data_IF_314566595962
#
_entry.id   IF_314566595962
#
_cell.length_a   1.000
_cell.length_b   1.000
_cell.length_c   1.000
_cell.angle_alpha   90.00
_cell.angle_beta   90.00
_cell.angle_gamma   90.00
#
_symmetry.space_group_name_H-M   'P 1'
#
loop_
_entity.id
_entity.type
_entity.pdbx_description
1 polymer ?
#
# COMPACT_ATOMS: atom_id res chain seq x y z
N UNK A 1 -15.00 29.34 -18.74
CA UNK A 1 -14.74 28.38 -19.37
C UNK A 1 -14.49 27.01 -18.37
N UNK A 2 -15.15 26.43 -18.20
CA UNK A 2 -15.21 25.29 -16.81
C UNK A 2 -14.80 24.08 -17.40
N UNK A 3 -13.37 24.20 -17.03
CA UNK A 3 -12.39 23.25 -17.61
C UNK A 3 -12.43 21.92 -16.41
N UNK A 4 -12.38 20.72 -16.87
CA UNK A 4 -11.77 19.67 -16.01
C UNK A 4 -10.34 19.65 -15.88
N UNK A 5 -9.51 19.60 -14.38
CA UNK A 5 -8.45 19.60 -14.65
C UNK A 5 -7.70 18.07 -14.96
N UNK A 6 -7.71 17.94 -15.92
CA UNK A 6 -7.07 16.52 -16.49
C UNK A 6 -5.36 16.46 -16.05
N UNK A 7 -5.34 15.86 -14.88
CA UNK A 7 -3.91 15.43 -14.74
C UNK A 7 -3.10 14.62 -15.62
N UNK A 8 -2.69 14.49 -16.46
CA UNK A 8 -2.11 13.77 -17.45
C UNK A 8 -1.21 12.90 -16.52
N UNK A 9 -1.43 11.58 -16.77
CA UNK A 9 -0.01 11.16 -15.87
C UNK A 9 1.14 10.10 -17.22
N UNK A 10 1.75 10.67 -17.07
CA UNK A 10 3.23 10.24 -18.09
C UNK A 10 3.48 8.70 -17.75
N UNK A 11 4.02 7.88 -19.27
CA UNK A 11 4.36 6.58 -18.85
C UNK A 11 5.83 6.14 -17.93
N UNK A 12 6.56 7.85 -17.51
CA UNK A 12 7.56 7.67 -16.78
C UNK A 12 7.38 8.11 -15.68
N UNK A 13 6.05 8.13 -14.96
CA UNK A 13 5.60 8.54 -13.96
C UNK A 13 6.15 7.35 -12.54
N UNK A 14 6.51 7.86 -11.60
CA UNK A 14 6.63 6.51 -10.50
C UNK A 14 6.05 5.54 -10.64
N UNK A 15 6.44 4.74 -9.84
CA UNK A 15 5.50 3.62 -10.41
C UNK A 15 5.44 2.64 -11.55
N UNK A 16 5.67 3.42 -12.77
CA UNK A 16 5.91 2.97 -14.16
C UNK A 16 4.47 2.40 -14.67
N UNK A 17 4.52 1.86 -16.09
CA UNK A 17 3.52 2.02 -16.18
C UNK A 17 2.34 0.62 -15.92
N UNK A 18 1.17 0.34 -15.75
CA UNK A 18 0.30 -0.71 -15.25
C UNK A 18 0.82 -1.74 -16.23
N UNK A 19 0.58 -3.20 -15.52
CA UNK A 19 1.12 -4.39 -16.43
C UNK A 19 -0.38 -4.52 -17.26
N UNK A 20 -1.38 -4.84 -16.70
CA UNK A 20 -2.78 -5.33 -17.07
C UNK A 20 -3.69 -3.86 -17.27
N UNK A 21 -4.47 -3.36 -18.12
CA UNK A 21 -4.88 -2.77 -18.19
C UNK A 21 -6.66 -3.23 -18.18
N UNK A 22 -7.57 -3.12 -18.19
CA UNK A 22 -9.01 -3.86 -18.59
C UNK A 22 -10.05 -2.78 -18.42
N UNK A 23 -11.15 -2.97 -19.15
CA UNK A 23 -12.59 -2.20 -19.15
C UNK A 23 -13.77 -2.90 -18.59
N UNK A 24 -14.19 -2.20 -17.52
CA UNK A 24 -15.28 -2.74 -16.66
C UNK A 24 -16.18 -1.73 -16.96
N UNK A 25 -17.18 -2.04 -17.35
CA UNK A 25 -18.14 -1.17 -17.13
C UNK A 25 -18.17 0.05 -18.16
N UNK A 26 -16.99 -0.14 -19.18
CA UNK A 26 -16.85 1.51 -19.74
C UNK A 26 -15.51 2.56 -19.33
N UNK A 27 -15.29 1.54 -17.88
CA UNK A 27 -13.94 2.32 -17.14
C UNK A 27 -12.57 1.68 -17.13
N UNK A 28 -11.85 2.26 -17.74
CA UNK A 28 -10.64 1.56 -17.83
C UNK A 28 -9.83 1.29 -16.20
N UNK A 29 -9.56 0.33 -15.95
CA UNK A 29 -9.17 -0.05 -14.57
C UNK A 29 -7.85 -1.00 -14.62
N UNK A 30 -7.07 -0.77 -13.86
CA UNK A 30 -5.64 -1.60 -13.88
C UNK A 30 -5.77 -2.72 -12.58
N UNK A 31 -4.75 -3.61 -12.82
CA UNK A 31 -4.61 -5.01 -11.45
C UNK A 31 -4.86 -4.12 -10.22
N UNK A 32 -5.04 -5.10 -9.34
CA UNK A 32 -4.83 -4.30 -7.59
C UNK A 32 -3.02 -4.94 -7.73
N UNK A 33 -2.37 -5.40 -8.36
CA UNK A 33 -0.67 -5.55 -8.11
C UNK A 33 -0.63 -4.33 -8.81
N UNK A 34 -1.29 -3.58 -9.58
CA UNK A 34 -0.58 -2.46 -10.22
C UNK A 34 -0.40 -1.63 -9.59
N UNK A 35 -1.61 -1.35 -8.83
CA UNK A 35 -2.13 -0.18 -8.02
C UNK A 35 -1.12 -0.44 -6.99
N UNK A 36 -1.19 -1.11 -5.53
CA UNK A 36 -0.47 -1.47 -5.04
C UNK A 36 0.96 -1.24 -5.03
N UNK A 37 1.43 -1.72 -6.30
CA UNK A 37 2.88 -1.30 -7.12
C UNK A 37 3.10 0.55 -6.79
N UNK A 38 2.32 0.95 -7.67
CA UNK A 38 2.69 2.34 -7.51
C UNK A 38 2.16 3.60 -6.90
N UNK A 39 1.90 2.57 -5.91
CA UNK A 39 1.30 3.37 -4.44
C UNK A 39 2.86 3.24 -3.37
N UNK A 40 2.83 1.93 -3.45
CA UNK A 40 4.22 1.83 -2.69
C UNK A 40 5.47 2.63 -3.40
N UNK A 41 6.02 2.66 -4.56
CA UNK A 41 6.79 3.34 -5.67
C UNK A 41 7.04 4.73 -4.84
N UNK A 42 5.84 5.34 -4.94
CA UNK A 42 5.67 6.67 -4.90
C UNK A 42 5.50 6.91 -3.16
N UNK A 43 4.62 6.58 -2.24
CA UNK A 43 4.90 6.72 -1.07
C UNK A 43 5.99 6.80 -0.19
N UNK A 44 6.93 5.38 -0.72
CA UNK A 44 8.24 5.31 0.11
C UNK A 44 9.18 6.13 -0.34
N UNK A 45 8.83 6.64 -1.56
CA UNK A 45 10.39 7.90 -2.09
C UNK A 45 10.02 8.94 -1.49
N UNK A 46 8.66 9.81 -1.08
CA UNK A 46 8.07 11.01 -0.67
C UNK A 46 7.28 11.13 0.23
N UNK A 47 7.45 11.84 1.28
CA UNK A 47 7.01 12.19 2.56
C UNK A 47 5.54 13.10 2.07
N UNK A 48 5.40 13.42 1.30
CA UNK A 48 4.46 14.69 0.89
C UNK A 48 3.46 13.30 0.13
N UNK A 49 4.17 11.90 -0.06
CA UNK A 49 3.11 11.10 -0.75
C UNK A 49 2.82 10.20 0.66
N UNK A 50 3.11 10.50 1.55
CA UNK A 50 2.41 9.26 2.98
C UNK A 50 1.23 8.54 2.76
N UNK A 51 -0.07 9.53 2.19
CA UNK A 51 -0.98 9.01 1.94
C UNK A 51 -1.05 7.87 1.01
N UNK A 52 0.02 8.04 0.08
CA UNK A 52 -0.38 6.19 -0.72
C UNK A 52 0.34 5.09 0.05
N UNK A 53 0.94 5.20 1.17
CA UNK A 53 0.72 3.71 1.74
C UNK A 53 -0.08 3.99 2.57
N UNK A 54 -0.69 5.09 3.52
CA UNK A 54 -2.22 4.97 4.18
C UNK A 54 -2.85 4.52 3.59
N UNK A 55 -3.23 4.56 1.85
CA UNK A 55 -4.18 3.81 1.13
C UNK A 55 -3.88 2.20 0.97
N UNK A 56 -2.70 2.40 0.79
CA UNK A 56 -2.24 0.92 0.76
C UNK A 56 -2.75 -0.66 2.17
N UNK A 57 -2.31 0.81 2.96
CA UNK A 57 -2.81 -0.38 4.45
C UNK A 57 -4.18 -0.26 4.42
N UNK A 58 -4.92 0.58 4.17
CA UNK A 58 -6.21 0.57 3.77
C UNK A 58 -6.71 -0.44 3.04
N UNK A 59 -6.50 -0.36 2.12
CA UNK A 59 -6.22 -1.57 1.25
C UNK A 59 -5.98 -3.20 1.44
N UNK A 60 -5.40 -3.49 2.62
CA UNK A 60 -4.76 -4.85 3.00
C UNK A 60 -5.87 -4.86 3.95
N UNK A 61 -6.79 -3.77 4.71
CA UNK A 61 -7.44 -4.14 5.82
C UNK A 61 -8.78 -4.40 4.72
N UNK A 62 -9.64 -3.84 3.68
CA UNK A 62 -10.93 -4.02 3.44
C UNK A 62 -10.71 -4.88 2.29
N UNK A 63 -9.77 -5.08 2.22
CA UNK A 63 -9.59 -6.41 0.42
C UNK A 63 -8.45 -7.49 1.92
N UNK A 64 -8.32 -8.12 1.90
CA UNK A 64 -7.68 -8.78 3.57
C UNK A 64 -6.12 -9.44 2.76
N UNK A 65 -5.43 -8.62 2.01
CA UNK A 65 -4.15 -9.20 1.29
C UNK A 65 -3.19 -9.31 2.17
N UNK A 66 -2.64 -11.07 2.15
CA UNK A 66 -1.89 -11.52 2.76
C UNK A 66 -0.53 -11.83 2.35
N UNK A 67 0.68 -11.61 3.16
CA UNK A 67 1.76 -11.92 2.70
C UNK A 67 2.46 -12.62 1.51
N UNK A 68 1.68 -13.38 1.24
CA UNK A 68 1.62 -14.14 -0.06
C UNK A 68 1.29 -13.29 -1.45
N UNK A 69 0.88 -12.06 -1.15
CA UNK A 69 0.30 -11.34 -2.31
C UNK A 69 2.04 -10.57 -2.63
N UNK A 70 2.60 -9.83 -1.67
CA UNK A 70 4.08 -9.86 -2.02
C UNK A 70 4.34 -10.60 -3.19
N UNK A 71 4.30 -11.68 -3.78
CA UNK A 71 4.80 -12.72 -4.69
C UNK A 71 4.36 -11.75 -6.03
N UNK A 72 3.32 -11.04 -6.50
CA UNK A 72 2.80 -10.13 -7.18
C UNK A 72 3.52 -9.18 -7.56
N UNK A 73 4.55 -8.52 -6.55
CA UNK A 73 5.30 -7.31 -6.45
C UNK A 73 6.48 -7.21 -6.86
N UNK A 74 7.31 -6.51 -7.27
CA UNK A 74 8.69 -6.25 -7.53
C UNK A 74 9.34 -6.52 -6.30
N UNK A 75 10.88 -7.45 -6.61
CA UNK A 75 11.22 -7.89 -5.61
C UNK A 75 11.83 -6.46 -4.47
N UNK A 76 11.80 -5.87 -4.54
CA UNK A 76 12.13 -4.46 -3.55
C UNK A 76 10.94 -3.98 -3.17
N UNK A 77 9.97 -4.01 -3.65
CA UNK A 77 8.55 -3.68 -2.65
C UNK A 77 8.04 -4.59 -1.64
N UNK A 78 8.61 -6.13 -1.81
CA UNK A 78 8.18 -6.88 -1.10
C UNK A 78 8.01 -7.23 0.36
N UNK A 79 9.51 -6.51 0.52
CA UNK A 79 10.02 -6.52 2.56
C UNK A 79 8.55 -5.27 2.72
N UNK A 80 8.71 -3.68 2.44
CA UNK A 80 7.86 -2.90 2.52
C UNK A 80 6.03 -3.58 2.65
N UNK A 81 6.06 -4.25 1.65
CA UNK A 81 4.49 -5.13 1.51
C UNK A 81 4.24 -5.91 2.98
N UNK A 82 5.10 -6.79 3.20
CA UNK A 82 5.25 -7.88 4.20
C UNK A 82 4.86 -7.03 5.44
N UNK A 83 5.72 -5.75 5.84
CA UNK A 83 5.96 -5.30 6.94
C UNK A 83 4.20 -4.43 7.21
N UNK A 84 3.71 -4.15 6.23
CA UNK A 84 2.62 -3.07 6.00
C UNK A 84 1.24 -4.39 6.62
N UNK A 85 1.87 -5.67 5.88
CA UNK A 85 0.56 -6.53 6.13
C UNK A 85 1.01 -7.00 8.00
N UNK A 86 2.15 -6.67 8.18
CA UNK A 86 2.27 -7.50 9.57
C UNK A 86 1.65 -6.77 10.45
N UNK A 87 1.85 -5.02 9.94
CA UNK A 87 1.16 -4.29 11.35
C UNK A 87 -0.28 -4.17 11.20
N UNK A 88 -1.15 -4.19 9.82
CA UNK A 88 -2.03 -4.59 9.64
C UNK A 88 -2.50 -5.72 10.19
N UNK A 89 -2.27 -7.07 10.33
CA UNK A 89 -2.79 -8.16 10.58
C UNK A 89 -2.10 -8.77 11.85
N UNK A 90 -1.06 -8.61 12.27
CA UNK A 90 -0.27 -8.70 13.21
C UNK A 90 -1.04 -8.50 14.77
N UNK A 91 -0.70 -8.98 15.57
CA UNK A 91 -0.95 -9.11 17.18
C UNK A 91 -0.83 -7.35 17.52
N UNK A 92 -2.05 -6.84 17.54
CA UNK A 92 -1.68 -5.23 18.04
C UNK A 92 -0.68 -5.39 19.82
N UNK A 93 -0.02 -4.34 19.09
CA UNK A 93 1.49 -4.41 20.17
C UNK A 93 0.80 -3.45 21.18
N UNK A 94 -0.07 -3.93 22.28
CA UNK A 94 -0.09 -2.93 23.65
C UNK A 94 1.10 -2.77 24.29
N UNK A 95 1.42 -1.70 24.69
CA UNK A 95 2.42 -0.69 25.27
C UNK A 95 1.89 -1.57 26.91
N UNK A 96 3.07 -2.31 27.74
CA UNK A 96 2.39 -2.01 28.95
C UNK A 96 3.21 -1.35 29.97
N UNK A 97 2.58 -0.70 30.66
CA UNK A 97 3.27 0.53 31.13
C UNK A 97 4.29 -0.21 32.22
N UNK A 98 5.72 0.09 32.40
CA UNK A 98 6.66 -0.35 33.18
C UNK A 98 6.25 -1.45 34.18
N UNK A 99 5.59 -0.61 35.58
CA UNK A 99 5.44 -0.99 36.47
C UNK A 99 4.10 -2.17 36.79
N UNK A 100 3.22 -2.30 35.55
CA UNK A 100 2.55 -3.58 35.58
C UNK A 100 3.80 -4.78 34.61
N UNK A 101 4.36 -4.38 33.54
CA UNK A 101 5.55 -4.93 33.11
C UNK A 101 6.56 -5.94 34.84
N UNK A 102 6.83 -5.20 35.56
CA UNK A 102 7.27 -6.16 36.52
C UNK A 102 6.63 -6.70 37.07
N UNK A 103 5.74 -6.23 37.89
CA UNK A 103 4.35 -7.29 38.53
C UNK A 103 3.92 -8.31 38.16
N UNK A 104 4.19 -8.00 36.93
CA UNK A 104 3.65 -9.62 36.43
C UNK A 104 4.76 -10.78 36.29
N UNK A 105 5.95 -10.40 36.06
CA UNK A 105 7.11 -10.90 35.51
C UNK A 105 8.34 -11.02 36.24
N UNK A 106 8.52 -9.95 37.81
CA UNK A 106 9.04 -10.25 38.65
C UNK A 106 8.88 -11.20 39.54
#
# INVERSE_FOLDING_TARGET
MDGVPVHMVADDSPGGPPKRISTIKGIKVISLSDLVRGKLTVGLEAIHRAKDIADVVELIRVVPLKKDFAAKLPKHLRSAFKGLVEQVHGKRHTYLPAAQFWKKYA
#
